data_IF_533877020241
#
_entry.id   IF_533877020241
#
_cell.length_a   1.000
_cell.length_b   1.000
_cell.length_c   1.000
_cell.angle_alpha   90.00
_cell.angle_beta   90.00
_cell.angle_gamma   90.00
#
_symmetry.space_group_name_H-M   'P 1'
#
loop_
_entity.id
_entity.type
_entity.pdbx_description
1 polymer ?
#
# COMPACT_ATOMS: atom_id res chain seq x y z
N UNK A 1 -14.18 5.61 -0.60
CA UNK A 1 -13.04 5.96 0.60
C UNK A 1 -11.17 5.70 -0.43
N UNK A 2 -10.91 4.72 -0.25
CA UNK A 2 -9.87 4.42 -0.63
C UNK A 2 -9.60 4.53 -2.44
N UNK A 3 -10.52 4.29 -2.99
CA UNK A 3 -11.05 4.70 -4.37
C UNK A 3 -10.96 6.37 -4.72
N UNK A 4 -11.68 6.93 -3.64
CA UNK A 4 -12.09 8.04 -3.66
C UNK A 4 -11.14 9.07 -3.62
N UNK A 5 -9.79 8.30 -2.64
CA UNK A 5 -8.33 8.84 -2.44
C UNK A 5 -7.60 9.06 -3.67
N UNK A 6 -8.20 8.76 -5.27
CA UNK A 6 -7.40 9.13 -6.31
C UNK A 6 -7.71 9.72 -6.88
N UNK A 7 -8.78 10.41 -6.73
CA UNK A 7 -10.18 11.47 -7.32
C UNK A 7 -10.02 12.64 -7.04
N UNK A 8 -8.99 13.99 -7.45
CA UNK A 8 -8.86 15.20 -7.51
C UNK A 8 -10.05 15.77 -7.63
N UNK A 9 -10.76 16.28 -6.46
CA UNK A 9 -12.16 16.73 -6.47
C UNK A 9 -12.75 17.81 -7.40
N UNK A 10 -11.64 19.12 -7.81
CA UNK A 10 -12.11 19.69 -8.79
C UNK A 10 -12.42 19.28 -10.34
N UNK A 11 -10.98 18.76 -11.10
CA UNK A 11 -11.31 18.70 -11.94
C UNK A 11 -11.89 17.26 -12.46
N UNK A 12 -12.46 16.20 -11.38
CA UNK A 12 -12.48 14.63 -11.98
C UNK A 12 -13.83 14.58 -10.64
N UNK A 13 -14.54 15.87 -10.20
CA UNK A 13 -15.73 15.33 -8.92
C UNK A 13 -16.96 14.36 -9.93
N UNK A 14 -17.00 14.23 -11.08
CA UNK A 14 -18.21 12.79 -11.36
C UNK A 14 -17.24 11.76 -11.22
N UNK A 15 -16.69 11.02 -10.32
CA UNK A 15 -15.96 10.11 -10.60
C UNK A 15 -15.91 9.84 -8.77
N UNK A 16 -16.48 10.73 -8.25
CA UNK A 16 -16.20 10.69 -6.84
C UNK A 16 -17.43 9.58 -6.06
N UNK A 17 -17.43 8.84 -5.64
CA UNK A 17 -18.51 8.40 -4.68
C UNK A 17 -18.95 8.75 -3.69
N UNK A 18 -20.45 10.01 -4.02
CA UNK A 18 -20.91 9.83 -3.20
C UNK A 18 -20.93 9.15 -1.44
N UNK A 19 -20.70 9.25 -0.63
CA UNK A 19 -20.60 8.24 0.60
C UNK A 19 -21.73 8.64 2.12
N UNK A 20 -22.58 9.59 1.70
CA UNK A 20 -23.42 10.08 2.30
C UNK A 20 -23.03 10.48 3.94
N UNK A 21 -23.34 11.67 4.26
CA UNK A 21 -23.07 12.12 5.63
C UNK A 21 -21.69 12.09 5.87
N UNK A 22 -20.38 11.97 5.44
CA UNK A 22 -18.96 12.19 4.94
C UNK A 22 -18.64 13.47 4.76
N UNK A 23 -17.79 14.13 6.05
CA UNK A 23 -17.15 15.25 5.04
C UNK A 23 -16.02 15.46 4.91
N UNK A 24 -15.38 15.93 3.72
CA UNK A 24 -14.21 15.38 3.26
C UNK A 24 -12.99 16.74 3.14
N UNK A 25 -11.43 16.22 3.98
CA UNK A 25 -10.33 16.93 4.31
C UNK A 25 -9.57 16.69 2.74
N UNK A 26 -9.07 17.03 1.92
CA UNK A 26 -8.04 17.23 0.90
C UNK A 26 -6.62 17.07 1.57
N UNK A 27 -5.98 16.00 1.42
CA UNK A 27 -4.42 16.85 1.78
C UNK A 27 -3.42 16.23 0.18
N UNK A 28 -1.89 17.18 0.42
CA UNK A 28 -0.96 16.50 -0.40
C UNK A 28 -1.00 17.06 -2.18
N UNK A 29 -2.21 17.65 -2.18
CA UNK A 29 -2.56 17.88 -3.37
C UNK A 29 -1.77 18.81 -4.29
N UNK A 30 -1.58 19.81 -3.52
CA UNK A 30 -0.94 21.33 -3.90
C UNK A 30 0.84 20.90 -4.05
N UNK A 31 0.85 20.08 -3.50
CA UNK A 31 2.80 19.81 -4.05
C UNK A 31 2.90 17.99 -4.10
N UNK A 32 4.32 17.88 -4.27
CA UNK A 32 4.58 16.59 -4.82
C UNK A 32 4.74 15.63 -3.45
N UNK A 33 3.50 14.88 -3.33
CA UNK A 33 3.83 13.89 -1.96
C UNK A 33 3.04 12.92 -1.86
N UNK A 34 3.15 12.59 -0.59
CA UNK A 34 1.56 11.98 -0.18
C UNK A 34 0.27 12.69 -0.11
N UNK A 35 -0.46 11.92 -1.32
CA UNK A 35 -2.62 12.16 -1.51
C UNK A 35 -3.09 11.74 -0.56
N UNK A 36 -4.35 12.27 -0.41
CA UNK A 36 -5.61 11.60 -0.09
C UNK A 36 -6.43 12.77 0.76
N UNK A 37 -7.49 11.94 1.48
CA UNK A 37 -8.31 12.76 2.19
C UNK A 37 -8.38 12.37 3.69
N UNK A 38 -9.03 12.86 4.58
CA UNK A 38 -9.50 12.98 5.68
C UNK A 38 -11.33 12.65 5.51
N UNK A 39 -11.87 11.93 5.97
CA UNK A 39 -13.14 11.75 5.91
C UNK A 39 -13.63 12.15 7.37
N UNK A 40 -14.46 12.69 7.82
CA UNK A 40 -14.89 12.15 9.02
C UNK A 40 -16.40 13.01 9.45
N UNK A 41 -17.07 11.79 10.04
CA UNK A 41 -18.49 11.69 10.45
C UNK A 41 -19.32 13.05 10.54
N UNK A 42 -20.50 13.14 10.92
CA UNK A 42 -21.25 14.75 11.03
C UNK A 42 -21.00 14.79 12.71
N UNK A 43 -20.05 14.40 13.17
CA UNK A 43 -19.91 14.01 14.75
C UNK A 43 -18.46 14.25 15.19
N UNK A 44 -17.23 14.40 13.66
CA UNK A 44 -16.15 14.25 13.85
C UNK A 44 -15.38 12.93 14.76
N UNK A 45 -16.64 12.51 15.21
CA UNK A 45 -16.40 10.86 16.32
C UNK A 45 -15.51 10.27 15.47
N UNK A 46 -15.58 9.89 14.41
CA UNK A 46 -14.84 8.79 13.31
C UNK A 46 -14.05 9.84 12.46
N UNK A 47 -13.14 9.35 12.20
CA UNK A 47 -11.86 10.36 11.18
C UNK A 47 -11.65 8.94 10.41
N UNK A 48 -11.58 8.79 9.11
CA UNK A 48 -11.05 7.56 8.19
C UNK A 48 -9.70 8.49 7.47
N UNK A 49 -8.55 8.34 7.84
CA UNK A 49 -7.11 9.10 6.91
C UNK A 49 -7.36 8.18 5.40
N UNK A 50 -8.38 8.43 4.35
CA UNK A 50 -7.41 7.38 3.00
C UNK A 50 -6.25 8.03 2.08
N UNK A 51 -5.17 7.08 2.06
CA UNK A 51 -4.13 7.48 1.76
C UNK A 51 -4.22 7.05 0.02
N UNK A 52 -3.89 8.01 -0.92
CA UNK A 52 -3.67 7.75 -2.26
C UNK A 52 -2.22 6.61 -2.33
N UNK A 53 -2.56 5.53 -3.32
CA UNK A 53 -1.32 5.07 -3.71
C UNK A 53 -0.68 5.22 -5.31
N UNK A 54 -0.03 4.82 -5.83
CA UNK A 54 1.04 5.54 -7.03
C UNK A 54 0.30 5.65 -8.08
N UNK A 55 0.20 7.04 -8.49
CA UNK A 55 0.02 7.86 -9.92
C UNK A 55 0.54 6.60 -11.05
N UNK A 56 -0.21 5.80 -11.59
CA UNK A 56 0.29 4.71 -12.90
C UNK A 56 0.11 5.99 -14.26
N UNK A 57 1.46 6.32 -14.56
CA UNK A 57 1.14 7.55 -15.87
C UNK A 57 0.92 6.87 -16.94
N UNK A 58 0.02 5.61 -17.21
CA UNK A 58 -0.37 4.65 -17.91
C UNK A 58 -1.43 4.93 -18.45
N UNK A 59 -2.42 5.22 -17.06
CA UNK A 59 -4.02 5.36 -16.45
C UNK A 59 -4.09 7.17 -17.20
N UNK A 60 -5.51 7.23 -18.24
CA UNK A 60 -5.63 8.03 -18.59
C UNK A 60 -5.37 9.78 -17.42
N UNK A 61 -5.64 9.93 -16.06
CA UNK A 61 -5.74 10.54 -14.85
C UNK A 61 -4.28 10.70 -14.96
N UNK A 62 -3.15 9.53 -14.24
CA UNK A 62 -2.22 9.16 -13.81
C UNK A 62 -0.63 9.59 -14.01
N UNK A 63 -0.29 10.82 -15.36
CA UNK A 63 0.71 10.87 -15.68
C UNK A 63 1.30 12.48 -15.08
N UNK A 64 1.77 12.57 -14.30
CA UNK A 64 2.51 13.59 -13.65
C UNK A 64 3.89 13.60 -13.04
N UNK A 65 4.64 14.98 -12.22
CA UNK A 65 5.84 14.83 -11.82
C UNK A 65 5.99 13.85 -10.66
N UNK A 66 4.47 13.49 -10.09
CA UNK A 66 4.42 12.86 -8.74
C UNK A 66 5.14 11.46 -9.10
N UNK A 67 4.91 10.68 -10.68
CA UNK A 67 4.60 9.71 -10.54
C UNK A 67 6.42 8.87 -11.11
N UNK A 68 7.11 9.63 -10.16
CA UNK A 68 8.32 9.91 -10.54
C UNK A 68 8.72 9.18 -8.95
N UNK A 69 8.11 10.25 -7.57
CA UNK A 69 8.20 9.92 -6.28
C UNK A 69 7.79 8.76 -5.97
N UNK A 70 6.62 8.60 -6.57
CA UNK A 70 5.54 7.13 -5.76
C UNK A 70 6.34 6.05 -6.46
N UNK A 71 7.09 5.97 -7.37
CA UNK A 71 7.74 5.20 -8.34
C UNK A 71 9.00 4.86 -7.31
N UNK A 72 9.90 6.24 -7.03
CA UNK A 72 10.77 6.05 -6.12
C UNK A 72 10.58 5.37 -4.61
N UNK A 73 9.57 5.24 -4.20
CA UNK A 73 9.14 5.07 -2.55
C UNK A 73 8.51 4.01 -2.87
N UNK A 74 7.87 3.22 -3.90
CA UNK A 74 7.42 1.87 -4.27
C UNK A 74 9.00 1.18 -4.04
N UNK A 75 9.56 1.98 -5.03
CA UNK A 75 10.98 0.77 -5.26
C UNK A 75 11.88 1.02 -3.79
N UNK A 76 11.61 1.84 -3.26
CA UNK A 76 12.44 1.86 -1.58
C UNK A 76 11.86 0.61 -0.64
N UNK A 77 10.53 0.50 -0.68
CA UNK A 77 9.64 0.16 0.01
C UNK A 77 9.57 -1.53 -0.56
N UNK A 78 9.49 -1.72 -1.45
CA UNK A 78 8.93 -3.07 -1.88
C UNK A 78 10.10 -4.09 -2.57
N UNK A 79 11.18 -3.53 -2.54
CA UNK A 79 12.21 -4.23 -3.10
C UNK A 79 13.29 -4.84 -2.37
N UNK A 80 14.09 -5.70 -2.37
CA UNK A 80 15.15 -6.46 -1.62
C UNK A 80 16.40 -5.52 -1.32
N UNK A 81 16.63 -4.57 -1.96
CA UNK A 81 18.10 -3.64 -1.96
C UNK A 81 18.05 -2.60 -2.74
N UNK A 82 16.86 -1.58 -2.33
CA UNK A 82 16.74 -0.18 -3.15
C UNK A 82 16.81 -0.34 -4.92
N UNK A 83 15.61 -0.95 -4.96
CA UNK A 83 15.71 -1.53 -6.59
C UNK A 83 16.71 -1.85 -7.48
N UNK A 84 17.74 -2.58 -6.48
CA UNK A 84 19.02 -2.95 -7.48
C UNK A 84 18.51 -4.53 -7.49
N UNK A 85 17.54 -4.66 -9.22
CA UNK A 85 17.48 -6.34 -9.29
C UNK A 85 18.86 -6.88 -10.36
N UNK A 86 19.30 -6.27 -10.95
CA UNK A 86 20.53 -6.69 -12.31
C UNK A 86 21.21 -5.10 -12.20
N UNK A 87 22.57 -5.84 -12.92
CA UNK A 87 23.27 -4.73 -14.10
C UNK A 87 22.96 -3.44 -14.84
N UNK A 88 21.18 -3.22 -15.11
CA UNK A 88 20.63 -2.52 -15.97
C UNK A 88 20.00 -1.68 -14.94
N UNK A 89 19.94 -1.77 -13.64
CA UNK A 89 18.53 -0.90 -12.84
C UNK A 89 20.15 -0.40 -11.88
N UNK A 90 19.98 1.29 -11.85
CA UNK A 90 20.83 2.37 -11.28
C UNK A 90 20.76 1.89 -9.86
N UNK A 91 19.38 1.66 -9.30
CA UNK A 91 18.94 1.52 -7.74
C UNK A 91 18.51 2.47 -7.67
N UNK A 92 17.17 2.89 -6.38
CA UNK A 92 17.06 4.31 -5.66
C UNK A 92 18.00 4.64 -4.48
N UNK A 93 19.02 3.42 -4.17
CA UNK A 93 20.07 3.97 -3.11
C UNK A 93 20.79 3.60 -3.22
N UNK A 94 22.05 4.30 -2.39
CA UNK A 94 23.45 3.65 -2.19
C UNK A 94 23.90 1.74 -1.26
N UNK A 95 22.43 1.43 -0.87
CA UNK A 95 22.83 0.36 0.02
C UNK A 95 23.38 -0.76 -0.35
N UNK A 96 23.11 -1.22 -1.64
CA UNK A 96 23.71 -2.02 -2.36
C UNK A 96 25.40 -2.02 -2.46
N UNK A 97 25.93 -3.29 -2.05
CA UNK A 97 27.51 -3.76 -2.01
C UNK A 97 27.72 -4.77 -3.09
N UNK A 98 28.00 -6.09 -2.77
CA UNK A 98 28.53 -6.92 -4.22
C UNK A 98 27.72 -8.38 -4.02
N UNK A 99 27.39 -8.89 -5.25
CA UNK A 99 26.63 -9.82 -5.19
C UNK A 99 25.16 -9.97 -4.83
N UNK A 100 25.31 -10.21 -3.89
CA UNK A 100 23.45 -10.64 -2.92
C UNK A 100 24.05 -9.85 -1.37
N UNK A 101 24.51 -9.02 -1.30
CA UNK A 101 24.41 -8.22 -0.29
C UNK A 101 24.19 -6.91 -0.21
N UNK A 102 23.51 -6.65 0.74
CA UNK A 102 22.83 -5.47 1.04
C UNK A 102 23.38 -5.28 2.43
N UNK A 103 23.30 -3.33 2.60
CA UNK A 103 23.77 -2.92 3.92
C UNK A 103 22.80 -2.78 4.78
N UNK A 104 22.26 -3.38 5.73
CA UNK A 104 21.28 -3.05 6.49
C UNK A 104 21.27 -1.97 7.29
N UNK A 105 22.02 -1.72 8.12
CA UNK A 105 22.51 0.04 8.68
C UNK A 105 21.81 0.95 7.66
N UNK A 106 22.71 0.96 6.34
CA UNK A 106 22.22 1.83 5.22
C UNK A 106 20.54 2.03 4.86
N UNK A 107 19.57 0.71 4.96
CA UNK A 107 18.47 0.25 4.62
C UNK A 107 17.24 0.78 5.73
N UNK A 108 18.32 0.45 6.62
CA UNK A 108 17.31 1.33 7.89
C UNK A 108 17.27 2.87 8.06
N UNK A 109 18.05 3.65 7.39
CA UNK A 109 18.43 4.70 7.59
C UNK A 109 17.97 5.20 6.02
N UNK A 110 17.99 4.67 5.27
CA UNK A 110 17.20 5.38 4.03
C UNK A 110 15.91 5.15 4.04
N UNK A 111 15.68 4.52 4.17
CA UNK A 111 13.50 3.97 5.09
C UNK A 111 13.56 5.30 5.61
N UNK A 112 14.12 5.97 6.57
CA UNK A 112 13.86 6.80 7.53
C UNK A 112 14.13 8.29 7.11
N UNK A 113 14.63 8.85 6.01
CA UNK A 113 14.90 10.13 5.70
C UNK A 113 13.99 10.78 5.08
N UNK A 114 14.30 12.81 5.18
CA UNK A 114 13.09 13.60 4.51
C UNK A 114 13.39 13.42 3.09
N UNK A 115 12.16 12.85 2.77
CA UNK A 115 11.54 12.33 1.16
C UNK A 115 11.05 10.90 1.27
N UNK A 116 11.42 10.09 2.08
CA UNK A 116 10.66 9.05 2.78
C UNK A 116 9.06 9.30 2.93
N UNK A 117 8.12 8.59 1.83
CA UNK A 117 6.54 8.86 2.32
C UNK A 117 6.23 8.05 3.42
N UNK A 118 7.08 7.45 4.19
CA UNK A 118 6.26 7.14 5.78
C UNK A 118 6.63 8.25 6.08
N UNK A 119 7.72 9.16 5.92
CA UNK A 119 8.22 10.40 7.19
C UNK A 119 6.75 11.73 6.70
N UNK A 120 6.58 11.52 5.03
CA UNK A 120 5.58 12.70 4.82
C UNK A 120 3.90 12.28 5.69
N UNK A 121 3.67 10.50 5.23
CA UNK A 121 2.63 10.13 5.87
C UNK A 121 2.32 10.61 7.73
N UNK A 122 3.59 10.51 8.28
CA UNK A 122 3.42 10.71 9.83
C UNK A 122 3.23 12.19 10.35
N UNK A 123 3.78 12.73 9.69
CA UNK A 123 3.62 14.23 9.34
C UNK A 123 1.76 14.50 9.13
N UNK A 124 1.58 13.84 7.93
CA UNK A 124 0.23 14.24 7.45
C UNK A 124 -0.85 14.00 8.87
N UNK A 125 -0.82 12.67 9.51
CA UNK A 125 -1.34 11.79 10.67
C UNK A 125 -0.88 12.36 12.27
N UNK A 126 0.00 13.02 12.00
CA UNK A 126 0.18 14.00 13.29
C UNK A 126 -0.41 15.34 13.13
N UNK A 127 -0.67 16.19 12.19
CA UNK A 127 -1.32 17.04 11.89
C UNK A 127 -3.15 16.44 11.77
N UNK A 128 -3.57 15.31 11.16
CA UNK A 128 -4.92 15.09 11.51
C UNK A 128 -5.31 14.69 13.09
N UNK A 129 -4.08 13.81 13.94
CA UNK A 129 -4.09 13.76 14.98
C UNK A 129 -4.65 15.26 15.85
N UNK A 130 -3.49 16.08 15.49
CA UNK A 130 -4.37 17.54 16.08
C UNK A 130 -5.08 18.09 15.93
N UNK A 131 -5.76 18.03 14.51
CA UNK A 131 -7.46 18.87 14.66
C UNK A 131 -8.11 17.93 15.16
N UNK A 132 -8.16 16.48 15.04
CA UNK A 132 -9.11 15.92 15.75
C UNK A 132 -8.84 14.59 16.88
N UNK A 133 -8.35 15.86 18.06
CA UNK A 133 -7.75 15.28 19.19
C UNK A 133 -8.48 13.80 19.76
N UNK A 134 -9.75 14.06 19.77
CA UNK A 134 -10.78 13.30 20.44
C UNK A 134 -11.64 12.27 19.55
N UNK A 135 -11.23 12.75 18.40
CA UNK A 135 -11.73 10.90 17.80
C UNK A 135 -10.87 9.47 17.72
N UNK A 136 -11.51 8.91 16.82
CA UNK A 136 -11.22 7.29 17.15
C UNK A 136 -10.79 7.49 14.88
N UNK A 137 -9.14 7.23 15.10
CA UNK A 137 -8.91 7.34 13.63
C UNK A 137 -8.54 6.11 13.02
N UNK A 138 -8.98 5.73 11.72
CA UNK A 138 -8.58 4.65 11.31
C UNK A 138 -8.24 5.13 9.56
N UNK A 139 -7.31 3.89 9.67
CA UNK A 139 -6.43 4.21 8.49
C UNK A 139 -7.13 3.30 6.79
N UNK A 140 -6.39 3.93 6.07
CA UNK A 140 -7.11 2.99 4.63
C UNK A 140 -6.37 4.06 3.71
N UNK A 141 -6.28 2.56 2.45
CA UNK A 141 -5.45 2.96 1.64
C UNK A 141 -5.25 1.59 0.21
N UNK A 142 -5.00 1.95 -0.79
CA UNK A 142 -5.16 1.01 -2.32
C UNK A 142 -3.88 1.08 -2.30
N UNK A 143 -2.93 -0.57 -2.47
CA UNK A 143 -1.40 -0.34 -3.11
C UNK A 143 -0.63 0.54 -2.25
N UNK A 144 0.48 1.31 -2.85
CA UNK A 144 1.50 1.87 -2.15
C UNK A 144 0.58 2.75 -0.83
N UNK A 145 -0.49 3.46 -0.84
CA UNK A 145 -1.14 4.15 0.39
C UNK A 145 -1.75 3.40 1.65
N UNK A 146 -2.36 1.61 0.66
CA UNK A 146 -2.14 0.81 2.02
C UNK A 146 -0.91 0.45 2.72
N UNK A 147 0.13 0.81 1.84
CA UNK A 147 1.25 0.38 3.21
C UNK A 147 1.48 1.17 3.90
N UNK A 148 1.49 2.74 3.53
CA UNK A 148 1.76 3.87 4.30
C UNK A 148 0.95 3.54 5.59
N UNK A 149 -0.78 3.37 4.87
CA UNK A 149 -1.86 3.13 6.04
C UNK A 149 -1.50 1.92 7.02
N UNK A 150 -0.94 0.93 6.88
CA UNK A 150 -0.61 -0.49 7.61
C UNK A 150 0.63 0.43 8.25
N UNK A 151 1.74 0.74 8.07
CA UNK A 151 2.99 1.88 8.71
C UNK A 151 2.70 2.42 9.77
N UNK A 152 1.69 3.33 9.64
CA UNK A 152 1.18 4.41 10.48
C UNK A 152 -0.01 3.47 11.77
N UNK A 153 -0.15 2.64 11.30
CA UNK A 153 -1.54 1.98 11.66
C UNK A 153 -0.56 1.26 13.20
N UNK A 154 0.82 0.69 12.54
CA UNK A 154 1.64 0.11 13.66
C UNK A 154 2.78 1.40 14.46
N UNK A 155 2.65 2.13 13.70
CA UNK A 155 3.66 3.49 14.83
C UNK A 155 2.49 3.68 15.78
N UNK A 156 1.75 3.67 15.41
CA UNK A 156 0.58 4.66 16.76
C UNK A 156 -0.35 3.88 17.11
N UNK A 157 -0.35 2.18 17.23
CA UNK A 157 -1.07 1.53 17.55
C UNK A 157 -2.72 1.68 17.03
N UNK A 158 -2.98 2.09 15.46
CA UNK A 158 -4.11 2.11 15.21
C UNK A 158 -5.16 1.09 14.48
N UNK A 159 -6.74 0.99 13.96
CA UNK A 159 -6.84 0.11 12.97
C UNK A 159 -6.25 0.53 11.49
N UNK A 160 -6.31 -0.26 10.73
CA UNK A 160 -6.10 -0.22 9.36
C UNK A 160 -6.72 -1.54 8.01
N UNK A 161 -7.08 -0.94 7.20
CA UNK A 161 -7.94 -1.57 6.11
C UNK A 161 -7.66 -1.15 5.13
N UNK A 162 -6.72 -1.84 3.84
CA UNK A 162 -5.92 -1.69 3.40
C UNK A 162 -6.46 -2.70 2.11
N UNK A 163 -6.31 -1.84 0.59
CA UNK A 163 -6.73 -2.68 -0.44
C UNK A 163 -5.54 -3.16 -1.15
N UNK A 164 -5.48 -4.73 -1.92
CA UNK A 164 -4.69 -4.83 -2.73
C UNK A 164 -2.94 -4.08 -2.74
N UNK A 165 -2.91 -3.86 -1.18
CA UNK A 165 -1.34 -3.99 -1.04
C UNK A 165 -0.09 -4.21 -1.39
N UNK A 166 0.53 -4.01 -1.86
CA UNK A 166 2.18 -5.06 -1.68
C UNK A 166 2.79 -4.71 -0.44
N UNK A 167 2.96 -6.53 -0.31
CA UNK A 167 3.58 -6.84 1.37
C UNK A 167 5.19 -5.61 1.40
N UNK A 168 4.52 -5.11 2.95
CA UNK A 168 5.00 -4.25 3.19
C UNK A 168 6.18 -4.74 5.15
N UNK A 169 5.78 -6.06 5.01
CA UNK A 169 6.61 -6.51 6.38
C UNK A 169 8.14 -6.51 6.54
N UNK A 170 8.83 -6.40 6.01
CA UNK A 170 10.25 -6.09 5.48
C UNK A 170 10.26 -4.80 5.53
N UNK A 171 9.63 -3.43 5.00
CA UNK A 171 9.83 -2.57 5.29
C UNK A 171 9.74 -1.75 6.56
N UNK A 172 8.41 -2.43 7.34
CA UNK A 172 8.09 -2.41 8.80
C UNK A 172 9.26 -2.51 9.84
N UNK A 173 9.66 -3.77 9.35
CA UNK A 173 10.94 -4.52 10.12
C UNK A 173 12.45 -3.38 9.60
N UNK A 174 12.69 -2.72 8.63
CA UNK A 174 13.39 -1.68 8.36
C UNK A 174 13.33 -0.46 9.24
N UNK A 175 12.06 0.09 9.17
CA UNK A 175 11.44 1.01 10.29
C UNK A 175 11.66 0.93 11.43
N UNK A 176 11.85 -0.39 12.41
CA UNK A 176 12.27 -0.59 13.39
C UNK A 176 10.79 -0.94 14.35
N UNK A 177 9.33 -0.60 13.17
CA UNK A 177 8.20 -0.74 13.56
C UNK A 177 7.35 -2.10 14.62
N UNK A 178 7.86 -3.56 14.20
CA UNK A 178 7.77 -4.55 14.60
C UNK A 178 8.44 -4.91 15.88
N UNK A 179 6.67 -5.09 16.39
CA UNK A 179 6.91 -4.99 18.16
C UNK A 179 6.33 -6.64 18.55
N UNK A 180 6.71 -6.85 20.07
CA UNK A 180 5.57 -8.22 20.13
C UNK A 180 4.38 -7.80 20.18
N UNK A 181 3.38 -6.70 20.10
CA UNK A 181 2.15 -6.45 19.88
C UNK A 181 1.57 -6.22 18.86
N UNK A 182 2.29 -5.99 17.50
CA UNK A 182 2.21 -5.58 16.34
C UNK A 182 1.12 -6.46 15.70
N UNK A 183 1.22 -8.01 16.15
CA UNK A 183 0.31 -8.55 15.53
C UNK A 183 -1.15 -9.13 16.10
N UNK A 184 -1.19 -7.82 17.18
CA UNK A 184 -2.29 -7.63 18.28
C UNK A 184 -3.16 -6.82 17.42
N UNK A 185 -2.49 -5.75 16.54
CA UNK A 185 -3.29 -4.74 15.99
C UNK A 185 -4.09 -5.17 14.62
N UNK A 186 -5.58 -4.60 15.01
CA UNK A 186 -6.39 -4.17 13.73
C UNK A 186 -5.89 -3.85 12.46
N UNK A 187 -5.09 -5.09 11.89
CA UNK A 187 -4.99 -3.92 10.23
C UNK A 187 -5.23 -5.82 9.80
N UNK A 188 -5.87 -5.11 8.52
CA UNK A 188 -6.22 -5.88 7.10
C UNK A 188 -5.79 -5.83 5.94
N UNK A 189 -5.72 -6.55 5.65
CA UNK A 189 -4.92 -6.44 4.10
C UNK A 189 -5.93 -7.17 2.71
N UNK A 190 -6.39 -6.58 2.21
CA UNK A 190 -8.10 -7.50 1.58
C UNK A 190 -7.12 -6.82 -0.03
N UNK A 191 -6.88 -8.20 -0.67
CA UNK A 191 -6.57 -8.81 -1.77
C UNK A 191 -6.87 -10.19 -2.49
N UNK A 192 -6.75 -10.41 -3.91
CA UNK A 192 -7.18 -11.34 -4.55
C UNK A 192 -6.37 -12.31 -5.40
N UNK A 193 -5.99 -13.47 -5.35
CA UNK A 193 -5.48 -14.61 -5.55
C UNK A 193 -4.80 -13.73 -7.58
N UNK A 194 -5.33 -13.10 -8.19
CA UNK A 194 -4.94 -12.49 -9.77
C UNK A 194 -4.35 -11.28 -9.78
N UNK A 195 -4.29 -10.94 -8.65
CA UNK A 195 -3.21 -9.41 -8.34
C UNK A 195 -1.61 -9.96 -8.12
N UNK A 196 -1.04 -9.48 -9.26
CA UNK A 196 0.29 -9.95 -9.08
C UNK A 196 1.12 -8.86 -8.27
N UNK A 197 0.74 -7.58 -7.96
CA UNK A 197 1.36 -6.97 -6.51
C UNK A 197 1.71 -7.39 -5.02
N UNK A 198 -0.08 -7.60 -4.98
CA UNK A 198 -0.47 -7.96 -3.59
C UNK A 198 0.10 -9.58 -3.52
N UNK A 199 0.07 -10.41 -4.50
CA UNK A 199 1.02 -11.39 -4.21
C UNK A 199 2.38 -11.69 -4.19
N UNK A 200 3.14 -10.49 -4.67
CA UNK A 200 4.24 -10.26 -4.46
C UNK A 200 4.73 -11.37 -5.79
N UNK A 201 4.29 -11.29 -6.99
CA UNK A 201 4.98 -11.93 -8.04
C UNK A 201 5.36 -11.22 -9.15
N UNK A 202 4.48 -9.76 -8.98
CA UNK A 202 5.17 -9.06 -10.08
C UNK A 202 6.52 -8.91 -9.99
N UNK A 203 7.31 -9.73 -9.77
CA UNK A 203 8.98 -9.81 -9.95
C UNK A 203 9.84 -10.23 -10.98
N UNK A 204 11.52 -10.10 -11.44
CA UNK A 204 12.15 -10.37 -12.26
C UNK A 204 12.05 -10.30 -13.62
N UNK A 205 12.93 -10.69 -14.38
CA UNK A 205 13.07 -9.79 -15.90
C UNK A 205 11.78 -9.83 -16.78
N UNK A 206 11.09 -11.06 -16.72
CA UNK A 206 10.25 -10.93 -17.23
C UNK A 206 8.69 -9.99 -16.87
N UNK A 207 8.69 -9.46 -16.04
CA UNK A 207 7.46 -9.32 -15.05
C UNK A 207 7.31 -7.66 -16.02
N UNK A 208 6.12 -7.40 -15.48
CA UNK A 208 5.75 -5.93 -16.02
C UNK A 208 5.65 -4.95 -15.38
N UNK A 209 6.25 -5.46 -14.01
CA UNK A 209 6.52 -4.10 -13.19
C UNK A 209 8.18 -3.66 -13.61
N UNK A 210 8.70 -4.76 -13.56
CA UNK A 210 10.28 -4.54 -14.32
C UNK A 210 10.57 -3.37 -15.22
N UNK A 211 9.84 -4.34 -16.71
CA UNK A 211 9.76 -2.95 -17.56
C UNK A 211 9.24 -2.10 -17.34
N UNK A 212 8.41 -1.60 -16.61
CA UNK A 212 8.06 -0.27 -15.97
C UNK A 212 8.88 0.74 -14.65
N UNK A 213 9.59 -0.30 -14.90
CA UNK A 213 10.61 0.27 -13.33
C UNK A 213 9.86 0.04 -12.25
N UNK A 214 9.58 -1.19 -11.90
CA UNK A 214 9.14 -1.39 -10.49
C UNK A 214 9.55 -2.61 -10.27
N UNK A 215 10.47 -2.36 -8.73
CA UNK A 215 11.61 -3.56 -8.43
C UNK A 215 10.44 -3.87 -6.99
N UNK A 216 9.42 -4.95 -7.50
CA UNK A 216 8.49 -5.21 -6.44
C UNK A 216 8.95 -6.92 -5.91
N UNK A 217 9.34 -7.22 -5.15
CA UNK A 217 10.15 -8.04 -4.65
C UNK A 217 9.93 -8.64 -3.42
N UNK A 218 8.72 -7.82 -2.82
CA UNK A 218 7.93 -8.78 -1.40
C UNK A 218 6.61 -9.03 -1.47
N UNK A 219 5.97 -9.72 -0.82
CA UNK A 219 5.09 -10.18 -0.79
C UNK A 219 4.21 -10.60 0.71
N UNK A 220 5.10 -10.40 1.78
CA UNK A 220 4.51 -10.44 2.92
C UNK A 220 4.21 -9.15 4.21
N UNK A 221 3.00 -9.64 4.41
CA UNK A 221 2.20 -8.39 4.96
C UNK A 221 2.22 -8.53 6.53
N UNK A 222 1.77 -7.32 6.94
CA UNK A 222 1.98 -7.37 8.24
C UNK A 222 -0.03 -7.38 8.93
N UNK A 223 -0.28 -7.69 10.36
CA UNK A 223 -1.45 -7.88 10.67
C UNK A 223 -1.99 -9.20 10.16
N UNK A 224 -3.47 -9.03 9.52
CA UNK A 224 -4.34 -9.91 8.70
C UNK A 224 -4.32 -9.81 7.11
N UNK A 225 -3.80 -11.04 6.93
CA UNK A 225 -4.78 -10.90 5.22
C UNK A 225 -5.54 -11.73 4.58
N UNK A 226 -6.55 -11.08 4.12
CA UNK A 226 -7.98 -11.66 3.55
C UNK A 226 -8.09 -11.84 2.12
N UNK A 227 -7.83 -12.84 1.38
CA UNK A 227 -7.37 -12.83 0.18
C UNK A 227 -8.85 -13.97 -0.43
N UNK A 228 -9.30 -13.21 -1.55
CA UNK A 228 -10.70 -13.64 -2.36
C UNK A 228 -9.68 -14.10 -3.71
N UNK A 229 -9.89 -15.49 -3.43
CA UNK A 229 -9.74 -16.68 -4.53
C UNK A 229 -9.98 -16.16 -5.71
N UNK A 230 -10.09 -15.27 -6.34
CA UNK A 230 -10.66 -15.19 -8.07
C UNK A 230 -9.82 -16.10 -8.74
N UNK A 231 -9.07 -16.26 -8.71
CA UNK A 231 -7.68 -17.54 -9.71
C UNK A 231 -9.07 -18.98 -10.20
N UNK A 232 -9.70 -19.59 -9.02
CA UNK A 232 -10.31 -20.44 -8.76
C UNK A 232 -11.81 -20.01 -8.53
N UNK A 233 -12.23 -19.33 -8.72
CA UNK A 233 -13.73 -18.94 -8.51
C UNK A 233 -13.93 -17.96 -9.70
N UNK A 234 -13.30 -17.31 -10.75
CA UNK A 234 -13.89 -16.87 -11.54
C UNK A 234 -12.71 -17.13 -12.87
N UNK A 235 -12.15 -17.90 -12.58
CA UNK A 235 -10.91 -17.82 -14.25
C UNK A 235 -10.18 -17.07 -13.96
N UNK A 236 -9.95 -16.25 -12.77
CA UNK A 236 -8.79 -14.93 -13.52
C UNK A 236 -7.52 -15.46 -13.82
N UNK A 237 -6.56 -14.88 -14.73
CA UNK A 237 -5.64 -14.85 -14.66
C UNK A 237 -4.57 -14.33 -14.14
N UNK A 238 -3.25 -14.28 -13.50
CA UNK A 238 -2.40 -12.99 -12.83
C UNK A 238 -2.40 -12.24 -14.01
N UNK A 239 -2.62 -10.77 -13.72
CA UNK A 239 -2.37 -9.70 -14.85
C UNK A 239 -2.67 -8.58 -13.46
N UNK A 240 -1.98 -7.13 -14.00
CA UNK A 240 -1.28 -6.64 -13.61
C UNK A 240 -2.49 -5.25 -13.15
N UNK A 241 -3.70 -5.12 -14.99
CA UNK A 241 -4.50 -4.76 -14.64
C UNK A 241 -5.79 -5.03 -13.43
N UNK A 242 -5.27 -6.36 -13.00
CA UNK A 242 -6.38 -6.55 -12.13
C UNK A 242 -5.84 -6.26 -10.76
N UNK A 243 -4.99 -5.32 -10.61
CA UNK A 243 -4.34 -4.85 -9.27
C UNK A 243 -5.22 -3.44 -9.23
N UNK A 244 -5.99 -3.42 -10.49
CA UNK A 244 -6.56 -1.68 -9.93
C UNK A 244 -7.95 -2.01 -8.88
N UNK A 245 -7.96 -1.06 -8.25
CA UNK A 245 -9.15 -1.14 -6.83
C UNK A 245 -10.48 -1.33 -7.37
N UNK A 246 -11.08 -0.58 -8.73
CA UNK A 246 -12.36 -0.48 -9.51
C UNK A 246 -12.66 -2.10 -9.47
N UNK A 247 -12.04 -2.94 -10.41
CA UNK A 247 -11.94 -4.22 -10.54
C UNK A 247 -12.11 -5.31 -9.09
N UNK A 248 -11.51 -5.21 -8.07
CA UNK A 248 -11.58 -5.40 -6.27
C UNK A 248 -13.36 -5.19 -5.74
N UNK A 249 -13.48 -3.86 -6.13
CA UNK A 249 -14.79 -3.44 -4.81
C UNK A 249 -15.42 -4.61 -6.01
N UNK A 250 -15.64 -4.68 -7.40
CA UNK A 250 -16.56 -5.57 -7.70
C UNK A 250 -16.62 -6.77 -7.29
N UNK A 251 -15.21 -7.27 -7.49
CA UNK A 251 -15.12 -8.93 -5.89
C UNK A 251 -15.65 -9.18 -4.99
N UNK A 252 -15.33 -7.85 -4.36
CA UNK A 252 -16.01 -7.65 -2.65
C UNK A 252 -17.35 -7.56 -2.99
N UNK A 253 -17.78 -6.25 -3.83
CA UNK A 253 -19.63 -6.42 -3.64
C UNK A 253 -20.28 -8.01 -3.62
N UNK A 254 -19.92 -8.26 -5.14
CA UNK A 254 -20.07 -9.49 -5.31
C UNK A 254 -19.55 -11.19 -4.96
N UNK A 255 -18.75 -11.01 -4.05
CA UNK A 255 -18.45 -12.44 -3.98
C UNK A 255 -19.16 -13.18 -3.02
N UNK A 256 -20.67 -13.03 -2.38
CA UNK A 256 -21.00 -14.19 -1.93
C UNK A 256 -21.81 -14.51 -2.86
N UNK A 257 -22.09 -14.00 -4.34
CA UNK A 257 -23.10 -14.41 -5.37
C UNK A 257 -22.01 -15.24 -5.85
N UNK A 258 -20.42 -14.75 -5.89
CA UNK A 258 -19.74 -15.65 -6.58
C UNK A 258 -19.65 -16.53 -5.93
N UNK A 259 -19.70 -16.92 -4.53
CA UNK A 259 -19.34 -17.93 -3.74
C UNK A 259 -20.70 -19.17 -3.77
N UNK A 260 -21.56 -18.58 -4.32
CA UNK A 260 -22.90 -19.06 -4.32
C UNK A 260 -23.66 -18.70 -2.78
N UNK A 261 -23.57 -18.05 -1.75
CA UNK A 261 -23.82 -17.79 -0.26
C UNK A 261 -22.78 -18.93 0.46
N UNK A 262 -21.78 -19.15 -0.05
CA UNK A 262 -20.68 -19.93 1.31
C UNK A 262 -20.10 -18.87 1.81
N UNK A 263 -19.91 -17.77 1.30
CA UNK A 263 -18.53 -16.60 2.08
C UNK A 263 -19.04 -15.55 1.67
N UNK A 264 -19.18 -14.79 2.91
CA UNK A 264 -19.47 -13.52 2.28
C UNK A 264 -18.74 -12.45 2.11
N UNK A 265 -17.59 -12.36 2.75
CA UNK A 265 -16.18 -12.00 2.58
C UNK A 265 -15.54 -13.01 2.99
N UNK A 266 -13.99 -12.68 2.10
CA UNK A 266 -12.86 -13.62 2.56
C UNK A 266 -12.50 -13.72 4.18
N UNK A 267 -11.81 -14.86 4.54
CA UNK A 267 -11.27 -14.90 5.57
C UNK A 267 -9.99 -14.22 5.60
N UNK A 268 -9.89 -13.75 6.96
CA UNK A 268 -8.42 -13.18 7.23
C UNK A 268 -7.74 -14.13 8.13
N UNK A 269 -6.48 -14.08 7.83
CA UNK A 269 -5.40 -15.27 8.33
C UNK A 269 -4.09 -14.69 8.44
N UNK A 270 -3.29 -15.18 9.22
CA UNK A 270 -1.78 -13.70 9.91
C UNK A 270 -0.76 -15.02 8.51
N UNK A 271 0.15 -14.16 8.00
CA UNK A 271 1.28 -14.84 7.00
C UNK A 271 2.26 -15.33 8.11
N UNK A 272 1.78 -16.39 8.94
CA UNK A 272 2.65 -17.15 9.83
C UNK A 272 4.20 -17.39 8.66
N UNK A 273 5.25 -16.89 9.04
CA UNK A 273 6.44 -17.70 8.68
C UNK A 273 6.80 -17.48 7.05
N UNK A 274 6.16 -16.47 6.64
CA UNK A 274 6.31 -15.38 5.43
C UNK A 274 7.37 -14.78 5.77
N UNK A 275 8.35 -14.99 4.61
CA UNK A 275 9.80 -14.68 4.15
C UNK A 275 10.09 -13.82 2.64
N UNK A 276 10.31 -12.80 2.89
CA UNK A 276 10.89 -12.12 1.62
C UNK A 276 12.48 -12.31 1.69
N UNK A 277 12.73 -11.68 0.32
CA UNK A 277 14.80 -11.77 0.18
C UNK A 277 15.30 -12.97 0.54
N UNK A 278 14.60 -14.09 0.27
CA UNK A 278 15.60 -15.33 1.17
C UNK A 278 17.12 -15.13 0.35
N UNK A 279 17.23 -14.59 -0.88
CA UNK A 279 18.55 -15.01 -1.46
C UNK A 279 19.28 -13.58 -1.15
N UNK A 280 19.07 -12.47 -0.99
CA UNK A 280 19.89 -11.62 -0.23
C UNK A 280 20.73 -11.62 1.50
N UNK A 281 21.91 -11.15 1.08
CA UNK A 281 22.31 -11.35 2.72
C UNK A 281 22.32 -9.85 2.91
N UNK A 282 21.76 -9.91 3.90
CA UNK A 282 21.53 -7.96 4.90
C UNK A 282 22.67 -7.77 6.00
N UNK A 283 23.99 -7.49 5.11
CA UNK A 283 25.18 -7.04 6.24
C UNK A 283 25.26 -5.61 7.12
#
# INVERSE_FOLDING_TARGET
>A
MSYDAYIELEPLKDHWIDLEDWDTIPFGWEKDGVRGYVFSDSENKTIIVAIKGTSLSYLPYGGGPISKNDKFNDNLMFSCCCAKIDITWKGVCGCYKSGWNCDNTCLHKESNVEGSYFISAKIIYEKVKKDFPDSDIWLTGHSLGGSLASLLALNNSLPAFTYQTPGELLYAKRLGLITHDSHKLPIYHFGHTADPIFMGVCNGRTSICYHWGFAMETKCHTGLSCVYDTKSKLGWKSDIRSHGIVPFIEVIDNWNDITNGKDDVASCINEENCKDCQHWNFV
#
